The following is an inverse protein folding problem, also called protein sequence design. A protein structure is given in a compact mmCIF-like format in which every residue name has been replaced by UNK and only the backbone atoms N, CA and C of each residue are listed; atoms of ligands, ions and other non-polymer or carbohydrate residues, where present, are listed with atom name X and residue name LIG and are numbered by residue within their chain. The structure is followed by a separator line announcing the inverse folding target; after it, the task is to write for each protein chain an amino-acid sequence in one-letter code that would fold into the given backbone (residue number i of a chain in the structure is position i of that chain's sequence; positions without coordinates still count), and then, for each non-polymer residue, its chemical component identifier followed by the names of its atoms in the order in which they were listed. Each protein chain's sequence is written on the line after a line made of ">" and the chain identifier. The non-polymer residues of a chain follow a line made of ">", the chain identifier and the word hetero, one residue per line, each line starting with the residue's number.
data_IF_882259124973
#
_entry.id   IF_882259124973
#
_cell.length_a   1.000
_cell.length_b   1.000
_cell.length_c   1.000
_cell.angle_alpha   90.00
_cell.angle_beta   90.00
_cell.angle_gamma   90.00
#
_symmetry.space_group_name_H-M   'P 1'
#
loop_
_entity.id
_entity.type
_entity.pdbx_description
1 polymer ?
#
# COMPACT_ATOMS: atom_id res chain seq x y z
N UNK A 1 43.60 19.28 21.71
CA UNK A 1 44.29 18.40 22.17
C UNK A 1 43.46 16.64 22.87
N UNK A 2 44.38 15.85 22.57
CA UNK A 2 44.41 14.36 23.28
C UNK A 2 42.41 13.72 22.78
N UNK A 3 42.63 13.17 21.82
CA UNK A 3 41.36 11.71 21.32
C UNK A 3 41.72 11.00 22.09
N UNK A 4 40.60 10.50 23.11
CA UNK A 4 40.92 9.22 23.57
C UNK A 4 40.48 7.80 23.20
N UNK A 5 41.75 7.06 22.70
CA UNK A 5 41.68 5.37 22.08
C UNK A 5 41.17 4.76 23.21
N UNK A 6 39.88 3.80 23.03
CA UNK A 6 40.26 2.59 24.00
C UNK A 6 40.63 1.69 22.71
N UNK A 7 40.71 0.60 23.44
CA UNK A 7 42.03 -1.03 22.36
C UNK A 7 41.83 -2.06 23.41
N UNK A 8 42.05 -2.93 22.69
CA UNK A 8 42.73 -3.88 23.56
C UNK A 8 41.66 -4.55 24.77
N UNK A 9 40.64 -5.78 24.65
CA UNK A 9 41.66 -7.12 24.82
C UNK A 9 41.17 -8.00 23.62
N UNK A 10 41.61 -9.05 23.09
CA UNK A 10 41.37 -10.10 22.37
C UNK A 10 42.01 -11.03 23.27
N UNK A 11 40.83 -12.26 22.93
CA UNK A 11 40.80 -13.55 24.43
C UNK A 11 40.12 -14.82 23.86
N UNK A 12 41.40 -15.06 23.01
CA UNK A 12 41.16 -16.67 22.49
C UNK A 12 42.32 -17.81 23.15
N UNK A 13 41.49 -18.79 23.59
CA UNK A 13 41.58 -20.00 24.09
C UNK A 13 40.73 -20.77 24.26
N UNK A 14 40.43 -22.25 24.13
CA UNK A 14 41.16 -23.44 23.16
C UNK A 14 40.53 -24.77 23.77
N UNK A 15 39.66 -25.22 22.21
CA UNK A 15 40.06 -26.65 22.91
C UNK A 15 38.96 -27.66 23.41
N UNK A 16 37.84 -28.40 23.42
CA UNK A 16 37.60 -29.64 23.33
C UNK A 16 36.87 -30.12 22.17
N UNK A 17 37.13 -30.61 20.82
CA UNK A 17 38.12 -32.03 20.99
C UNK A 17 36.96 -33.11 21.19
N UNK A 18 36.51 -34.34 19.82
CA UNK A 18 36.58 -35.15 19.45
C UNK A 18 34.76 -34.96 19.31
N UNK A 19 34.29 -35.88 18.03
CA UNK A 19 34.52 -37.26 17.30
C UNK A 19 33.69 -36.64 16.06
N UNK A 20 33.86 -36.82 14.83
CA UNK A 20 34.99 -38.16 13.99
C UNK A 20 33.57 -38.94 13.13
N UNK A 21 34.42 -38.26 11.60
CA UNK A 21 33.78 -39.15 10.61
C UNK A 21 34.44 -38.48 8.99
N UNK A 22 35.14 -38.77 8.75
CA UNK A 22 35.91 -38.53 7.41
C UNK A 22 35.42 -38.92 6.49
N UNK A 23 34.89 -38.35 5.59
CA UNK A 23 34.27 -38.45 4.30
C UNK A 23 35.32 -38.37 3.37
N UNK A 24 35.86 -39.46 2.41
CA UNK A 24 36.42 -39.45 1.48
C UNK A 24 35.49 -38.81 0.11
N UNK A 25 35.86 -37.51 -0.50
CA UNK A 25 35.61 -37.41 -1.60
C UNK A 25 36.80 -37.48 -3.08
N UNK A 26 36.53 -38.28 -3.75
CA UNK A 26 37.33 -38.54 -4.90
C UNK A 26 36.79 -37.85 -5.93
N UNK A 27 38.14 -37.09 -6.37
CA UNK A 27 37.77 -35.86 -7.61
C UNK A 27 37.78 -36.48 -8.80
N UNK A 28 36.81 -36.99 -9.53
CA UNK A 28 36.82 -37.19 -10.45
C UNK A 28 36.74 -36.20 -11.98
N UNK A 29 37.89 -35.87 -12.32
CA UNK A 29 38.01 -35.23 -13.47
C UNK A 29 36.92 -35.80 -14.97
N UNK A 30 35.82 -34.92 -15.28
CA UNK A 30 34.83 -35.09 -16.28
C UNK A 30 35.59 -33.88 -17.07
N UNK A 31 36.39 -33.97 -17.53
CA UNK A 31 36.40 -33.51 -19.09
C UNK A 31 35.44 -33.73 -20.24
N UNK A 32 34.22 -32.24 -20.32
CA UNK A 32 34.04 -32.97 -21.69
C UNK A 32 33.96 -31.77 -23.20
N UNK A 33 34.74 -31.90 -24.17
CA UNK A 33 35.01 -30.43 -24.69
C UNK A 33 33.55 -30.36 -25.51
N UNK A 34 33.53 -29.27 -26.09
CA UNK A 34 32.40 -28.70 -27.05
C UNK A 34 30.84 -29.39 -27.31
N UNK A 35 29.86 -28.46 -27.09
CA UNK A 35 29.63 -27.85 -28.43
C UNK A 35 28.74 -26.33 -27.86
N UNK A 36 29.39 -25.40 -28.62
CA UNK A 36 28.48 -24.10 -28.40
C UNK A 36 27.81 -23.92 -30.07
N UNK A 37 26.37 -23.76 -29.43
CA UNK A 37 25.81 -23.49 -31.04
C UNK A 37 25.16 -22.08 -30.76
N UNK A 38 25.38 -21.24 -32.07
CA UNK A 38 25.16 -19.99 -31.76
C UNK A 38 24.01 -19.47 -32.39
N UNK A 39 23.65 -18.67 -31.59
CA UNK A 39 22.07 -18.58 -32.33
C UNK A 39 22.10 -16.57 -32.65
N UNK A 40 22.11 -16.53 -33.90
CA UNK A 40 21.54 -15.37 -34.81
C UNK A 40 20.51 -14.74 -34.56
N UNK A 41 21.35 -13.64 -34.60
CA UNK A 41 20.10 -12.62 -34.39
C UNK A 41 19.19 -12.60 -35.15
N UNK A 42 17.66 -12.12 -35.46
CA UNK A 42 16.57 -12.05 -36.14
C UNK A 42 16.13 -10.86 -35.88
N UNK A 43 16.99 -9.32 -36.10
CA UNK A 43 15.68 -8.16 -36.37
C UNK A 43 14.57 -8.29 -37.53
N UNK A 44 13.64 -7.92 -37.02
CA UNK A 44 12.40 -7.52 -37.67
C UNK A 44 11.73 -6.34 -37.43
N UNK A 45 12.24 -5.61 -37.95
CA UNK A 45 11.54 -4.23 -38.38
C UNK A 45 10.32 -4.78 -39.09
N UNK A 46 8.62 -4.26 -38.52
CA UNK A 46 7.68 -3.68 -39.34
C UNK A 46 6.77 -2.61 -38.65
N UNK A 47 6.67 -1.55 -39.24
CA UNK A 47 5.11 -0.75 -39.29
C UNK A 47 4.75 -0.52 -38.67
N UNK A 48 4.28 0.45 -37.64
CA UNK A 48 2.95 1.36 -37.39
C UNK A 48 1.76 0.92 -38.42
N UNK A 49 0.59 1.11 -38.04
CA UNK A 49 -0.77 1.25 -38.57
C UNK A 49 -1.57 2.03 -37.51
N UNK A 50 -1.97 3.20 -37.41
CA UNK A 50 -2.93 3.56 -36.50
C UNK A 50 -3.77 3.56 -36.91
N UNK A 51 -5.08 3.53 -36.37
CA UNK A 51 -6.06 3.66 -36.88
C UNK A 51 -6.64 4.81 -36.02
N UNK A 52 -7.13 5.62 -36.88
CA UNK A 52 -7.65 7.05 -36.47
C UNK A 52 -9.25 6.70 -36.60
N UNK A 53 -10.08 6.94 -35.86
CA UNK A 53 -11.90 6.97 -35.39
C UNK A 53 -11.81 8.23 -35.54
N UNK A 54 -12.81 8.59 -36.99
CA UNK A 54 -12.56 10.03 -37.00
C UNK A 54 -14.56 10.08 -36.03
N UNK A 55 -15.17 10.79 -35.25
CA UNK A 55 -16.09 10.98 -34.84
C UNK A 55 -16.72 12.47 -35.99
N UNK A 56 -17.65 12.09 -36.81
CA UNK A 56 -18.78 13.07 -37.19
C UNK A 56 -19.30 13.95 -36.89
N UNK A 57 -19.16 15.26 -36.51
CA UNK A 57 -20.01 16.22 -36.75
C UNK A 57 -22.04 15.50 -37.03
N UNK A 58 -22.33 15.79 -36.06
CA UNK A 58 -24.43 16.44 -36.71
C UNK A 58 -25.21 17.29 -35.99
N UNK A 59 -24.96 18.46 -36.50
CA UNK A 59 -25.98 19.94 -36.66
C UNK A 59 -27.29 19.58 -36.44
N UNK A 60 -27.96 19.75 -35.71
CA UNK A 60 -29.38 20.01 -36.02
C UNK A 60 -30.03 21.32 -34.99
N UNK A 61 -29.67 22.41 -35.25
CA UNK A 61 -30.17 23.65 -34.84
C UNK A 61 -31.79 23.33 -35.25
N UNK A 62 -32.57 24.15 -34.11
CA UNK A 62 -33.78 24.53 -34.31
C UNK A 62 -34.21 25.86 -33.02
N UNK A 63 -34.29 27.00 -33.07
CA UNK A 63 -35.09 27.60 -32.31
C UNK A 63 -36.63 28.08 -32.18
N UNK A 64 -37.01 28.37 -31.13
CA UNK A 64 -38.13 29.31 -31.24
C UNK A 64 -37.83 30.18 -29.85
N UNK A 65 -38.76 30.87 -29.57
CA UNK A 65 -38.42 32.46 -29.08
C UNK A 65 -39.73 33.03 -28.29
N UNK A 66 -39.66 34.00 -27.23
CA UNK A 66 -40.60 35.00 -26.82
C UNK A 66 -41.54 33.91 -25.24
N UNK A 67 -41.78 34.75 -24.62
CA UNK A 67 -42.34 35.90 -24.47
C UNK A 67 -42.05 36.33 -23.26
N UNK A 68 -42.20 37.46 -22.73
CA UNK A 68 -42.54 38.05 -20.94
C UNK A 68 -43.70 38.34 -20.41
N UNK A 69 -43.54 38.33 -18.78
CA UNK A 69 -44.43 39.23 -18.12
C UNK A 69 -44.06 39.14 -17.06
N UNK A 70 -43.64 40.89 -16.43
CA UNK A 70 -43.36 41.45 -15.30
C UNK A 70 -44.50 40.99 -14.05
N UNK A 71 -44.56 41.00 -13.07
CA UNK A 71 -45.19 42.05 -11.65
C UNK A 71 -44.46 42.08 -10.63
N UNK A 72 -44.69 43.20 -9.95
CA UNK A 72 -43.69 44.10 -9.29
C UNK A 72 -44.91 43.81 -7.59
N UNK A 73 -44.55 43.87 -6.57
CA UNK A 73 -45.30 44.60 -5.26
C UNK A 73 -43.50 44.37 -4.21
N UNK A 74 -42.77 45.01 -3.43
CA UNK A 74 -42.38 46.56 -3.41
C UNK A 74 -43.14 46.70 -1.70
N UNK A 75 -41.88 47.51 -0.38
CA UNK A 75 -42.05 47.90 0.26
C UNK A 75 -41.57 46.70 1.97
N UNK A 76 -41.82 46.57 2.79
CA UNK A 76 -40.26 47.44 3.41
C UNK A 76 -39.58 46.91 4.42
N UNK A 77 -39.05 47.47 5.66
CA UNK A 77 -38.15 48.49 5.77
C UNK A 77 -36.81 48.37 6.41
N UNK A 78 -35.43 48.94 6.33
CA UNK A 78 -34.93 50.17 6.75
C UNK A 78 -34.83 50.08 7.86
N UNK A 79 -33.00 50.67 8.18
CA UNK A 79 -32.30 51.00 9.33
C UNK A 79 -32.26 50.14 10.60
N UNK A 80 -30.66 49.38 10.27
CA UNK A 80 -29.67 50.28 11.72
C UNK A 80 -28.25 49.93 11.11
N UNK A 81 -27.71 50.94 11.44
CA UNK A 81 -26.05 51.21 11.21
C UNK A 81 -25.29 51.10 12.59
N UNK A 82 -24.46 49.99 12.72
CA UNK A 82 -23.47 49.37 13.59
C UNK A 82 -22.25 49.07 12.76
N UNK A 83 -21.23 50.33 12.83
CA UNK A 83 -19.63 49.95 12.62
C UNK A 83 -19.50 48.90 13.85
N UNK A 84 -19.22 48.05 13.87
CA UNK A 84 -17.13 47.73 14.48
C UNK A 84 -16.64 47.21 13.67
N UNK A 85 -15.33 47.19 13.08
CA UNK A 85 -14.04 46.72 13.40
C UNK A 85 -14.16 45.14 12.97
N UNK A 86 -13.77 44.79 11.64
CA UNK A 86 -12.15 44.77 11.43
C UNK A 86 -11.43 44.63 12.20
N UNK A 87 -11.59 43.36 13.15
CA UNK A 87 -10.20 42.54 13.84
C UNK A 87 -9.58 41.93 12.79
N UNK A 88 -8.83 41.79 11.63
CA UNK A 88 -8.36 41.19 10.78
C UNK A 88 -6.96 40.85 11.43
N UNK A 89 -6.98 40.08 12.69
CA UNK A 89 -5.89 39.12 13.25
C UNK A 89 -5.82 37.64 12.53
N UNK A 90 -5.01 38.08 11.64
CA UNK A 90 -4.48 36.59 11.00
C UNK A 90 -4.94 35.03 11.50
N UNK A 91 -5.98 34.56 11.77
CA UNK A 91 -6.43 33.65 12.15
C UNK A 91 -5.72 32.21 11.19
N UNK A 92 -4.66 32.48 11.21
CA UNK A 92 -3.84 31.26 10.23
C UNK A 92 -4.14 29.98 10.56
N UNK A 93 -4.94 29.00 9.77
CA UNK A 93 -4.90 27.46 10.32
C UNK A 93 -3.40 26.91 10.76
N UNK A 94 -4.14 26.20 11.70
CA UNK A 94 -2.67 25.24 12.18
C UNK A 94 -1.48 24.83 10.94
N UNK A 95 -2.48 24.06 10.05
CA UNK A 95 -1.98 23.58 8.98
C UNK A 95 -1.13 24.86 8.12
N UNK A 96 -1.80 25.56 7.52
CA UNK A 96 -1.11 26.95 7.18
C UNK A 96 0.36 27.04 7.99
N UNK A 97 0.46 27.22 9.28
CA UNK A 97 1.43 27.36 10.13
C UNK A 97 2.69 26.39 10.15
N UNK A 98 2.32 25.45 9.75
CA UNK A 98 2.96 24.21 9.62
C UNK A 98 3.86 23.73 8.53
N UNK A 99 2.94 24.29 7.36
CA UNK A 99 3.56 24.64 6.29
C UNK A 99 4.34 25.25 5.90
N UNK A 100 4.13 27.16 6.70
CA UNK A 100 4.93 27.81 6.82
C UNK A 100 5.95 27.45 7.83
N UNK A 101 6.07 26.34 8.28
CA UNK A 101 7.77 25.83 8.87
C UNK A 101 7.57 26.23 10.44
N UNK A 102 6.69 26.94 11.10
CA UNK A 102 6.19 27.61 12.68
C UNK A 102 5.41 26.74 13.41
N UNK A 103 4.78 25.72 13.07
CA UNK A 103 4.09 24.74 14.32
C UNK A 103 4.19 23.67 13.76
N UNK A 104 4.11 23.09 15.03
CA UNK A 104 5.08 21.57 15.16
C UNK A 104 3.83 20.36 15.33
N UNK A 105 4.13 19.39 14.26
CA UNK A 105 2.95 17.91 14.63
C UNK A 105 3.79 17.14 15.77
N UNK A 106 2.92 16.23 16.10
CA UNK A 106 3.09 15.10 16.80
C UNK A 106 2.42 13.65 16.71
N UNK A 107 3.40 13.03 17.34
CA UNK A 107 2.78 11.17 17.02
C UNK A 107 2.45 11.33 18.15
N UNK A 108 0.69 10.04 17.66
CA UNK A 108 -0.44 9.58 18.24
C UNK A 108 0.45 9.30 19.50
N UNK A 109 0.54 9.21 20.79
CA UNK A 109 1.16 8.42 21.87
C UNK A 109 0.42 6.81 22.06
N UNK A 110 -0.70 6.88 21.74
CA UNK A 110 -2.01 5.49 21.79
C UNK A 110 -1.83 4.40 20.43
N UNK A 111 -0.58 4.92 19.29
CA UNK A 111 -0.69 4.32 17.92
C UNK A 111 0.59 3.97 17.93
N UNK A 112 1.33 2.68 18.75
CA UNK A 112 2.54 2.20 18.78
C UNK A 112 3.60 2.21 17.42
N UNK A 113 2.58 1.94 16.59
CA UNK A 113 3.21 1.37 14.67
C UNK A 113 3.27 2.68 13.78
N UNK A 114 2.91 3.74 14.10
CA UNK A 114 2.05 4.88 13.27
C UNK A 114 3.30 4.82 12.07
N UNK A 115 4.67 4.78 11.85
CA UNK A 115 6.15 5.01 11.62
C UNK A 115 6.58 3.61 11.43
N UNK A 116 6.66 3.23 9.91
CA UNK A 116 7.90 2.33 9.25
C UNK A 116 8.82 2.35 10.08
N UNK A 117 9.25 1.13 10.29
CA UNK A 117 10.90 0.75 11.15
C UNK A 117 11.76 1.30 10.67
N UNK A 118 11.98 1.89 9.44
CA UNK A 118 13.04 2.56 8.72
C UNK A 118 13.10 4.39 9.08
N UNK A 119 11.94 4.99 9.33
CA UNK A 119 11.59 6.37 10.09
C UNK A 119 11.59 6.26 11.26
N UNK A 120 10.88 5.57 12.15
CA UNK A 120 10.55 5.09 13.79
C UNK A 120 12.33 5.34 14.47
N UNK A 121 13.49 5.18 13.73
CA UNK A 121 14.58 5.14 14.33
C UNK A 121 15.08 6.52 14.22
N UNK A 122 14.58 7.62 13.57
CA UNK A 122 14.79 9.05 13.47
C UNK A 122 14.00 9.82 14.10
N UNK A 123 12.98 9.20 14.66
CA UNK A 123 11.83 10.61 15.19
C UNK A 123 11.94 9.91 17.04
N UNK A 124 11.97 11.52 17.74
CA UNK A 124 11.54 11.15 19.22
C UNK A 124 9.80 11.30 19.20
N UNK A 125 9.10 10.21 19.29
CA UNK A 125 7.76 10.00 19.23
C UNK A 125 7.60 11.28 20.46
N UNK A 126 8.28 11.26 21.71
CA UNK A 126 7.70 12.13 22.60
C UNK A 126 7.37 13.73 22.61
N UNK A 127 8.32 14.37 20.82
CA UNK A 127 8.63 15.65 20.22
C UNK A 127 7.54 16.26 19.32
N UNK A 128 7.51 17.63 19.61
CA UNK A 128 6.57 18.20 18.19
C UNK A 128 8.10 18.09 17.30
N UNK A 129 7.80 18.28 15.84
CA UNK A 129 8.21 18.31 14.93
C UNK A 129 7.83 19.70 13.65
N UNK A 130 9.07 20.62 13.15
CA UNK A 130 8.15 21.03 12.15
C UNK A 130 8.57 20.67 10.26
N UNK A 131 7.75 20.97 9.65
CA UNK A 131 7.62 20.14 8.31
C UNK A 131 9.62 20.09 7.95
N UNK A 132 10.22 21.17 7.78
CA UNK A 132 11.27 21.27 7.59
C UNK A 132 12.13 19.95 8.73
N UNK A 133 11.84 19.64 10.05
CA UNK A 133 12.36 18.48 10.59
C UNK A 133 11.93 17.28 10.28
N UNK A 134 11.01 16.89 9.61
CA UNK A 134 10.43 15.76 9.57
C UNK A 134 11.11 15.32 8.30
N UNK A 135 11.60 16.24 7.05
CA UNK A 135 12.09 16.28 5.80
C UNK A 135 13.27 16.07 5.97
N UNK A 136 14.24 16.23 7.13
CA UNK A 136 15.76 15.82 7.46
C UNK A 136 15.53 14.81 7.82
N UNK A 137 14.49 14.52 9.67
CA UNK A 137 14.59 12.87 10.00
C UNK A 137 14.27 11.54 9.18
N UNK A 138 13.29 12.26 7.75
CA UNK A 138 12.89 11.46 6.44
C UNK A 138 13.90 11.09 5.87
N UNK A 139 15.03 11.83 5.18
CA UNK A 139 16.10 12.07 4.27
C UNK A 139 17.31 11.11 5.30
N UNK A 140 17.40 11.13 6.69
CA UNK A 140 18.41 10.19 7.35
C UNK A 140 17.66 9.26 7.79
N UNK A 141 16.43 8.97 7.39
CA UNK A 141 15.88 7.17 7.09
C UNK A 141 16.32 6.24 6.49
N UNK A 142 16.56 7.36 4.94
CA UNK A 142 17.10 6.12 3.82
C UNK A 142 18.86 5.63 4.06
N UNK A 143 18.66 5.06 3.14
CA UNK A 143 20.53 4.40 3.23
C UNK A 143 21.12 4.98 2.13
N UNK A 144 22.33 5.32 2.88
CA UNK A 144 23.34 5.70 1.47
C UNK A 144 23.84 5.38 0.53
N UNK A 145 22.90 4.92 -0.49
CA UNK A 145 22.96 4.37 -1.73
C UNK A 145 21.88 5.26 -2.45
N UNK A 146 20.90 5.38 -1.40
CA UNK A 146 19.65 6.55 -1.94
C UNK A 146 19.31 7.96 -1.49
N UNK A 147 21.05 8.25 -1.75
CA UNK A 147 21.50 9.66 -1.81
C UNK A 147 20.18 11.29 -2.45
N UNK A 148 19.46 11.61 -1.85
CA UNK A 148 18.80 12.61 -3.00
C UNK A 148 19.79 13.58 -4.06
N UNK A 149 19.22 13.20 -4.95
CA UNK A 149 20.37 14.18 -6.03
C UNK A 149 19.80 15.30 -6.43
N UNK A 150 18.59 16.08 -5.79
CA UNK A 150 18.52 17.47 -6.02
C UNK A 150 17.09 17.67 -4.08
N UNK A 151 17.14 19.09 -4.14
CA UNK A 151 16.92 19.16 -2.76
C UNK A 151 15.20 18.80 -2.63
N UNK A 152 14.96 18.09 -1.64
CA UNK A 152 13.25 17.82 -0.97
C UNK A 152 12.14 18.81 -1.28
N UNK A 153 11.03 18.67 -1.67
CA UNK A 153 10.22 19.64 -1.83
C UNK A 153 8.88 18.56 -1.42
N UNK A 154 7.84 19.49 -0.88
CA UNK A 154 6.75 18.96 -0.18
C UNK A 154 5.35 19.53 -1.27
N UNK A 155 4.33 19.04 -1.03
CA UNK A 155 3.13 19.40 -1.96
C UNK A 155 2.25 18.86 -0.62
N UNK A 156 0.77 19.77 -0.60
CA UNK A 156 -0.27 19.42 0.44
C UNK A 156 -1.18 19.65 -0.36
N UNK A 157 -2.38 18.72 0.43
CA UNK A 157 -3.95 18.84 -0.26
C UNK A 157 -4.72 18.59 1.77
N UNK A 158 -6.04 19.14 1.30
CA UNK A 158 -6.77 19.01 2.08
C UNK A 158 -7.36 17.92 1.67
N UNK A 159 -7.98 16.75 2.56
CA UNK A 159 -8.93 15.44 2.43
C UNK A 159 -9.86 15.38 3.90
N UNK A 160 -10.89 14.89 3.54
CA UNK A 160 -11.85 14.41 4.67
C UNK A 160 -12.21 12.96 5.05
N UNK A 161 -11.36 12.66 5.48
CA UNK A 161 -11.19 11.31 6.26
C UNK A 161 -12.46 10.64 6.71
N UNK A 162 -13.13 9.93 5.96
CA UNK A 162 -14.37 9.07 6.36
C UNK A 162 -15.73 9.98 6.14
N UNK A 163 -15.42 11.38 5.19
CA UNK A 163 -16.87 11.87 4.80
C UNK A 163 -17.47 12.14 6.18
N UNK A 164 -16.90 13.17 7.02
CA UNK A 164 -17.42 13.70 7.69
C UNK A 164 -17.33 15.24 8.01
N UNK A 165 -16.92 15.99 6.96
CA UNK A 165 -16.79 17.55 6.74
C UNK A 165 -15.63 18.09 7.57
N UNK A 166 -14.89 17.58 8.44
CA UNK A 166 -13.33 18.42 9.11
C UNK A 166 -12.67 18.12 8.05
N UNK A 167 -11.42 18.72 7.44
CA UNK A 167 -11.24 18.99 6.81
C UNK A 167 -9.15 18.03 7.16
N UNK A 168 -8.26 17.25 7.31
CA UNK A 168 -7.23 16.68 7.09
C UNK A 168 -6.39 17.31 6.58
N UNK A 169 -4.87 17.54 6.77
CA UNK A 169 -4.28 17.93 5.93
C UNK A 169 -3.55 16.32 5.61
N UNK A 170 -3.25 16.17 4.08
CA UNK A 170 -2.31 14.96 3.16
C UNK A 170 -1.02 16.14 3.31
N UNK A 171 0.56 15.87 3.30
CA UNK A 171 1.09 16.05 2.58
C UNK A 171 2.52 14.83 1.84
N UNK A 172 2.37 15.26 0.78
CA UNK A 172 3.31 14.20 0.12
C UNK A 172 5.02 15.17 -0.14
N UNK A 173 5.43 14.51 0.58
CA UNK A 173 7.15 14.73 1.03
C UNK A 173 7.39 13.77 -0.26
N UNK A 174 8.68 14.52 -1.43
CA UNK A 174 9.30 14.09 -2.82
C UNK A 174 10.61 14.14 -2.23
N UNK A 175 11.48 13.12 -2.32
CA UNK A 175 12.99 13.36 -2.55
C UNK A 175 13.54 12.44 -3.97
N UNK A 176 13.68 13.65 -4.65
CA UNK A 176 14.16 13.82 -6.03
C UNK A 176 15.64 12.78 -6.67
N UNK A 177 15.78 12.00 -7.36
CA UNK A 177 16.77 11.35 -7.44
C UNK A 177 17.24 9.93 -6.60
N UNK A 178 16.39 9.94 -5.36
CA UNK A 178 16.41 8.57 -4.98
C UNK A 178 15.88 7.34 -5.95
N UNK A 179 15.68 7.95 -7.47
CA UNK A 179 15.45 6.69 -8.27
C UNK A 179 16.61 5.97 -8.44
N UNK A 180 16.83 5.24 -8.45
CA UNK A 180 18.37 4.49 -9.35
C UNK A 180 18.56 4.77 -10.39
N UNK A 181 19.67 5.09 -11.49
CA UNK A 181 19.38 5.36 -12.71
C UNK A 181 19.24 4.48 -13.47
N UNK A 182 19.25 2.66 -12.98
CA UNK A 182 19.07 1.65 -13.55
C UNK A 182 17.49 1.71 -14.10
N UNK A 183 16.14 2.42 -13.68
CA UNK A 183 15.43 2.79 -13.42
C UNK A 183 14.60 3.68 -14.27
N UNK A 184 15.02 3.84 -15.11
CA UNK A 184 14.86 4.87 -16.40
C UNK A 184 13.38 5.18 -16.78
N UNK A 185 12.42 4.17 -16.90
CA UNK A 185 11.42 3.60 -17.91
C UNK A 185 10.30 3.92 -16.68
N UNK A 186 9.79 3.44 -15.27
CA UNK A 186 8.95 3.86 -14.64
C UNK A 186 8.88 5.04 -13.74
N UNK A 187 7.72 5.59 -13.77
CA UNK A 187 7.56 6.87 -13.02
C UNK A 187 7.92 6.87 -11.31
N UNK A 188 8.56 5.69 -10.60
CA UNK A 188 8.77 5.99 -9.38
C UNK A 188 9.10 7.02 -8.91
N UNK A 189 8.41 7.59 -7.89
CA UNK A 189 8.73 8.82 -7.15
C UNK A 189 8.70 8.45 -5.72
N UNK A 190 10.29 8.60 -5.12
CA UNK A 190 10.37 8.28 -3.81
C UNK A 190 9.53 9.43 -3.25
N UNK A 191 8.15 9.15 -2.42
CA UNK A 191 7.45 10.06 -1.64
C UNK A 191 6.84 9.80 -0.24
N UNK A 192 7.04 10.22 0.52
CA UNK A 192 6.76 9.86 2.21
C UNK A 192 5.29 10.71 2.09
N UNK A 193 3.82 10.09 2.35
CA UNK A 193 2.85 10.60 2.54
C UNK A 193 2.21 10.33 3.94
N UNK A 194 2.02 12.07 4.56
CA UNK A 194 1.48 11.90 5.92
C UNK A 194 0.37 12.47 6.06
N UNK A 195 -0.84 11.48 6.94
CA UNK A 195 -1.84 12.33 7.31
C UNK A 195 -1.92 12.80 8.57
N UNK A 196 -2.26 14.58 8.85
CA UNK A 196 -2.34 15.09 9.86
C UNK A 196 -3.48 15.64 10.30
N UNK A 197 -3.95 15.16 11.54
CA UNK A 197 -5.48 15.70 11.91
C UNK A 197 -5.20 16.67 13.20
N UNK A 198 -5.98 17.84 13.22
CA UNK A 198 -5.75 18.55 14.43
C UNK A 198 -6.76 18.29 15.89
N UNK A 199 -6.11 17.98 16.89
CA UNK A 199 -7.02 17.17 17.99
C UNK A 199 -6.30 17.99 19.49
N UNK A 200 -7.31 18.48 20.00
CA UNK A 200 -6.68 18.95 21.16
C UNK A 200 -5.62 20.39 20.80
N UNK A 201 -6.34 21.14 19.98
CA UNK A 201 -5.57 21.53 20.05
C UNK A 201 -4.26 22.01 20.00
N UNK A 202 -3.51 20.60 19.23
CA UNK A 202 -2.47 19.90 18.14
C UNK A 202 -2.29 19.22 16.74
N UNK A 203 -1.88 19.28 16.04
CA UNK A 203 -1.64 18.61 14.89
C UNK A 203 -0.68 17.57 15.26
N UNK A 204 -1.48 16.53 14.55
CA UNK A 204 -1.31 14.64 15.29
C UNK A 204 -1.34 14.45 13.66
N UNK A 205 -0.05 13.54 13.85
CA UNK A 205 0.23 12.65 12.45
C UNK A 205 -0.61 11.54 12.98
N UNK A 206 -1.57 11.22 11.75
CA UNK A 206 -2.28 9.74 11.92
C UNK A 206 -2.02 8.99 11.36
N UNK A 207 -1.72 8.79 10.04
CA UNK A 207 -1.20 7.82 9.29
C UNK A 207 -0.04 8.09 8.10
N UNK A 208 0.96 7.37 7.79
CA UNK A 208 2.11 7.89 6.95
C UNK A 208 1.62 6.74 6.41
N UNK A 209 2.13 6.73 4.49
CA UNK A 209 2.26 6.00 3.66
C UNK A 209 3.66 6.22 3.40
N UNK A 210 3.72 5.40 1.84
CA UNK A 210 5.31 5.97 0.81
C UNK A 210 4.46 5.41 -0.45
N UNK A 211 5.09 6.07 -1.35
CA UNK A 211 5.35 5.56 -2.51
C UNK A 211 6.99 5.61 -3.24
N UNK A 212 7.10 4.28 -3.32
CA UNK A 212 8.74 3.71 -3.32
C UNK A 212 8.68 2.82 -4.81
N UNK A 213 10.03 2.09 -4.62
CA UNK A 213 10.25 1.20 -5.73
C UNK A 213 9.35 -0.23 -5.34
N UNK A 214 8.34 -0.81 -6.60
CA UNK A 214 7.62 -1.78 -6.76
C UNK A 214 6.29 -1.63 -5.47
N UNK A 215 6.20 -0.43 -4.63
CA UNK A 215 5.36 -0.70 -3.53
C UNK A 215 4.50 0.94 -3.58
N UNK A 216 3.67 1.09 -3.32
CA UNK A 216 2.38 2.27 -3.57
C UNK A 216 1.34 2.22 -2.52
N UNK A 217 1.21 3.10 -1.68
CA UNK A 217 0.04 4.13 -1.18
C UNK A 217 -0.38 5.21 -1.47
N UNK A 218 -1.77 4.92 -2.17
CA UNK A 218 -2.77 5.84 -2.60
C UNK A 218 -3.73 6.14 -1.94
N UNK A 219 -4.00 7.19 -1.45
CA UNK A 219 -4.67 7.80 -0.53
C UNK A 219 -5.66 8.58 -1.68
N UNK A 220 -7.06 8.52 -1.55
CA UNK A 220 -7.96 9.78 -2.29
C UNK A 220 -8.95 10.29 -1.25
N UNK A 221 -9.53 11.50 -1.30
CA UNK A 221 -10.21 12.70 -1.12
C UNK A 221 -10.75 12.47 0.26
N UNK A 222 -11.22 11.34 0.73
CA UNK A 222 -12.26 10.89 2.25
C UNK A 222 -11.06 9.76 2.69
N UNK A 223 -10.00 9.68 2.13
CA UNK A 223 -9.00 8.82 2.99
C UNK A 223 -9.19 7.80 2.95
N UNK A 224 -9.78 6.81 2.19
CA UNK A 224 -9.67 5.26 1.51
C UNK A 224 -8.13 5.88 1.05
N UNK A 225 -7.72 4.12 1.25
CA UNK A 225 -6.22 3.50 0.79
C UNK A 225 -5.97 2.48 0.08
N UNK A 226 -5.51 2.65 -0.34
CA UNK A 226 -4.71 1.08 -1.35
C UNK A 226 -3.20 1.58 -1.14
N UNK A 227 -2.61 -0.08 -0.59
CA UNK A 227 -1.31 -0.30 -0.68
C UNK A 227 -0.75 -1.38 -1.80
N UNK A 228 -0.48 -0.60 -2.97
CA UNK A 228 -0.15 -2.29 -4.01
C UNK A 228 1.14 -2.20 -4.09
N UNK A 229 1.46 -3.55 -4.21
CA UNK A 229 3.20 -3.76 -4.77
C UNK A 229 3.10 -4.06 -6.37
N UNK A 230 4.27 -3.87 -7.21
CA UNK A 230 4.00 -4.21 -8.17
C UNK A 230 5.09 -5.53 -8.54
N UNK A 231 4.55 -6.61 -8.55
CA UNK A 231 5.11 -7.75 -9.17
C UNK A 231 4.96 -8.74 -7.68
N UNK A 232 5.46 -9.51 -7.78
CA UNK A 232 5.02 -11.20 -7.00
C UNK A 232 6.41 -11.48 -6.39
N UNK A 233 6.62 -11.18 -5.01
CA UNK A 233 7.80 -11.31 -4.31
C UNK A 233 7.72 -13.09 -4.09
N UNK A 234 8.52 -13.94 -4.32
CA UNK A 234 8.50 -15.22 -4.41
C UNK A 234 7.16 -16.21 -4.33
N UNK A 235 6.24 -15.84 -5.33
CA UNK A 235 5.03 -16.11 -6.14
C UNK A 235 3.66 -15.79 -5.17
N UNK A 236 3.97 -14.72 -4.93
CA UNK A 236 2.90 -14.08 -3.57
C UNK A 236 3.03 -12.60 -4.18
N UNK A 237 1.90 -11.91 -4.41
CA UNK A 237 1.32 -10.51 -4.86
C UNK A 237 0.30 -10.54 -3.24
N UNK A 238 1.20 -9.19 -2.69
CA UNK A 238 0.90 -8.90 -1.65
C UNK A 238 -0.12 -7.14 -1.36
N UNK A 239 -1.27 -7.10 -1.23
CA UNK A 239 -1.72 -5.72 -1.11
C UNK A 239 -2.67 -5.73 0.32
N UNK A 240 -3.18 -4.17 0.14
CA UNK A 240 -4.00 -3.99 1.27
C UNK A 240 -4.99 -2.86 0.92
N UNK A 241 -6.03 -3.12 1.55
CA UNK A 241 -7.23 -1.98 1.43
C UNK A 241 -7.51 -1.92 2.53
N UNK A 242 -8.18 -0.65 3.53
CA UNK A 242 -8.62 0.00 3.93
C UNK A 242 -9.00 1.84 4.22
N UNK A 243 -9.45 2.34 5.43
CA UNK A 243 -9.56 3.47 5.33
C UNK A 243 -9.09 4.65 6.25
N UNK A 244 -9.14 5.57 6.66
CA UNK A 244 -9.10 6.68 7.72
C UNK A 244 -10.65 6.92 8.14
N UNK A 245 -11.05 6.66 9.31
CA UNK A 245 -11.89 6.68 10.03
C UNK A 245 -12.00 8.54 10.19
N UNK A 246 -13.55 8.57 10.70
CA UNK A 246 -13.87 10.48 10.99
C UNK A 246 -12.77 10.84 12.18
N UNK A 247 -12.06 9.93 13.03
CA UNK A 247 -10.72 10.45 13.84
C UNK A 247 -9.51 10.47 13.19
N UNK A 248 -9.72 9.79 11.82
CA UNK A 248 -8.25 9.80 11.11
C UNK A 248 -7.87 8.44 11.86
N UNK A 249 -8.10 7.67 11.94
CA UNK A 249 -7.61 5.94 12.62
C UNK A 249 -7.90 4.79 11.49
N UNK A 250 -6.84 4.58 11.23
CA UNK A 250 -6.58 2.84 10.24
C UNK A 250 -7.52 2.54 10.43
N UNK A 251 -8.76 1.90 10.03
CA UNK A 251 -9.26 0.84 9.75
C UNK A 251 -9.32 -0.12 8.34
N UNK A 252 -8.61 -1.10 8.36
CA UNK A 252 -8.33 -2.05 8.05
C UNK A 252 -9.52 -2.79 7.29
N UNK A 253 -10.01 -2.74 5.45
CA UNK A 253 -11.10 -3.47 5.35
C UNK A 253 -10.70 -5.17 4.50
N UNK A 254 -9.34 -5.19 3.99
CA UNK A 254 -8.48 -5.93 3.91
C UNK A 254 -7.14 -6.45 3.21
N UNK A 255 -6.64 -7.05 3.84
CA UNK A 255 -5.00 -7.69 3.02
C UNK A 255 -5.38 -8.67 2.23
N UNK A 256 -5.12 -8.63 1.22
CA UNK A 256 -4.89 -9.41 -0.18
C UNK A 256 -3.96 -10.23 -0.38
N UNK A 257 -3.67 -11.40 -0.35
CA UNK A 257 -2.23 -12.30 -0.81
C UNK A 257 -2.84 -13.34 -1.86
N UNK A 258 -2.46 -12.71 -3.10
CA UNK A 258 -2.59 -13.68 -4.16
C UNK A 258 -1.65 -14.27 -4.81
N UNK A 259 -1.39 -16.03 -4.74
CA UNK A 259 -0.13 -16.63 -4.49
C UNK A 259 -0.44 -17.58 -6.53
N UNK A 260 0.11 -17.58 -7.49
CA UNK A 260 0.68 -17.61 -8.18
C UNK A 260 0.63 -19.12 -8.69
N UNK A 261 0.84 -20.12 -7.56
CA UNK A 261 0.79 -21.41 -7.76
C UNK A 261 0.55 -21.91 -6.52
N UNK A 262 0.03 -22.91 -6.37
CA UNK A 262 -0.45 -23.55 -4.70
C UNK A 262 0.74 -24.11 -4.01
N UNK A 263 2.20 -24.73 -5.29
CA UNK A 263 3.32 -24.66 -4.24
C UNK A 263 3.74 -23.07 -3.73
N UNK A 264 3.62 -21.96 -3.82
CA UNK A 264 4.10 -20.95 -3.00
C UNK A 264 3.09 -20.98 -2.09
N UNK A 265 1.89 -20.63 -1.82
CA UNK A 265 0.69 -21.21 -0.76
C UNK A 265 1.33 -21.98 0.25
N UNK A 266 1.66 -23.09 0.01
CA UNK A 266 1.76 -24.19 0.80
C UNK A 266 3.72 -24.05 1.39
N UNK A 267 4.35 -23.63 0.87
CA UNK A 267 5.74 -23.08 1.25
C UNK A 267 5.44 -21.90 2.11
N UNK A 268 4.49 -21.22 1.59
CA UNK A 268 4.21 -19.82 2.95
C UNK A 268 3.43 -20.60 3.86
N UNK A 269 2.21 -21.21 3.90
CA UNK A 269 1.65 -21.69 5.26
C UNK A 269 2.75 -22.67 6.20
N UNK A 270 2.83 -23.55 5.24
CA UNK A 270 3.93 -24.20 5.79
C UNK A 270 4.93 -24.01 6.93
N UNK A 271 5.68 -22.39 6.93
CA UNK A 271 6.23 -22.10 7.75
C UNK A 271 5.18 -20.85 9.15
N UNK A 272 4.28 -21.31 8.73
CA UNK A 272 3.39 -21.44 9.97
C UNK A 272 2.60 -22.24 10.57
N UNK A 273 3.29 -23.85 9.82
CA UNK A 273 3.11 -25.19 10.80
C UNK A 273 1.83 -25.80 10.02
N UNK A 274 1.54 -25.44 8.94
CA UNK A 274 0.69 -26.03 8.39
C UNK A 274 0.85 -27.16 7.06
N UNK A 275 0.08 -27.86 7.96
CA UNK A 275 1.04 -29.42 6.44
C UNK A 275 -0.17 -29.85 5.36
N UNK A 276 -0.18 -29.35 4.30
CA UNK A 276 -1.32 -29.31 3.29
C UNK A 276 -0.51 -30.29 2.26
N UNK A 277 -1.25 -31.80 2.19
CA UNK A 277 -0.71 -32.52 1.21
C UNK A 277 -1.45 -32.23 -0.48
N UNK A 278 -0.61 -31.19 -0.83
CA UNK A 278 -0.82 -31.07 -2.61
C UNK A 278 0.20 -31.94 -3.41
N UNK A 279 0.53 -33.05 -3.12
CA UNK A 279 1.51 -33.60 -3.62
C UNK A 279 0.71 -34.51 -4.86
N UNK A 280 -0.45 -34.46 -5.18
CA UNK A 280 -1.24 -34.50 -6.19
C UNK A 280 -1.05 -34.01 -7.61
N UNK A 281 -1.39 -34.81 -8.91
CA UNK A 281 -1.52 -34.05 -10.09
C UNK A 281 -2.61 -33.45 -10.38
N UNK A 282 -3.24 -33.48 -9.46
CA UNK A 282 -4.79 -32.45 -9.28
C UNK A 282 -4.49 -30.95 -9.26
N UNK A 283 -3.05 -30.79 -8.23
CA UNK A 283 -3.24 -29.57 -8.18
C UNK A 283 -2.25 -28.59 -8.79
N UNK A 284 -1.88 -28.70 -10.01
CA UNK A 284 -1.52 -28.23 -11.07
C UNK A 284 -2.24 -27.32 -11.93
N UNK A 285 -1.99 -26.08 -11.93
CA UNK A 285 -2.62 -24.37 -12.08
C UNK A 285 -3.72 -24.84 -11.30
N UNK A 286 -3.62 -24.66 -10.26
CA UNK A 286 -4.02 -23.94 -8.84
C UNK A 286 -3.64 -22.58 -8.75
N UNK A 287 -4.61 -21.99 -8.01
CA UNK A 287 -4.21 -20.46 -7.86
C UNK A 287 -5.03 -19.96 -6.42
N UNK A 288 -4.11 -19.48 -5.23
CA UNK A 288 -5.29 -19.06 -3.99
C UNK A 288 -5.18 -17.42 -4.00
N UNK A 289 -6.48 -16.53 -3.51
CA UNK A 289 -6.09 -15.71 -2.77
C UNK A 289 -7.20 -16.02 -1.31
N UNK A 290 -6.18 -15.14 -0.52
CA UNK A 290 -6.77 -14.80 1.06
C UNK A 290 -6.77 -13.51 1.22
N UNK A 291 -7.62 -13.68 1.76
CA UNK A 291 -8.34 -11.95 2.47
C UNK A 291 -8.23 -12.48 3.73
N UNK A 292 -7.81 -11.10 4.65
CA UNK A 292 -7.13 -10.85 5.77
C UNK A 292 -7.88 -9.92 6.20
N UNK A 293 -8.89 -10.10 7.40
CA UNK A 293 -9.33 -8.61 7.83
C UNK A 293 -8.87 -8.56 9.32
N UNK A 294 -7.86 -8.71 9.93
CA UNK A 294 -6.99 -8.77 11.16
C UNK A 294 -5.73 -8.02 10.71
N UNK A 295 -5.37 -6.97 11.03
CA UNK A 295 -3.38 -6.52 10.60
C UNK A 295 -2.72 -7.50 11.12
N UNK A 296 -2.76 -7.93 12.33
CA UNK A 296 -2.17 -8.68 13.44
C UNK A 296 -2.00 -10.13 12.51
N UNK A 297 -3.16 -10.98 12.40
CA UNK A 297 -3.75 -11.93 12.05
C UNK A 297 -2.71 -13.09 10.92
N UNK A 298 -1.86 -13.40 11.02
CA UNK A 298 -0.86 -14.58 9.93
C UNK A 298 -1.63 -15.33 9.33
N UNK A 299 -2.51 -16.11 9.82
CA UNK A 299 -3.34 -16.96 8.52
C UNK A 299 -5.26 -16.71 9.09
N UNK A 300 -5.29 -17.12 8.08
CA UNK A 300 -7.16 -17.57 8.01
C UNK A 300 -8.15 -18.14 8.11
N UNK A 301 -7.90 -18.82 9.87
CA UNK A 301 -8.53 -19.61 10.51
C UNK A 301 -10.15 -19.67 10.62
N UNK A 302 -10.50 -18.13 10.57
CA UNK A 302 -11.91 -18.00 11.65
C UNK A 302 -12.57 -16.90 10.31
N UNK A 303 -13.43 -17.15 10.26
CA UNK A 303 -14.57 -15.66 10.02
C UNK A 303 -14.15 -14.39 10.12
N UNK A 304 -12.98 -14.40 11.41
CA UNK A 304 -13.27 -12.85 11.86
C UNK A 304 -11.72 -12.66 11.55
N UNK A 305 -10.60 -13.74 11.02
CA UNK A 305 -9.55 -13.46 11.06
C UNK A 305 -9.53 -13.32 9.33
N UNK A 306 -10.57 -13.23 8.50
CA UNK A 306 -10.48 -13.48 6.75
C UNK A 306 -10.83 -14.63 6.44
N UNK A 307 -10.54 -15.09 4.92
CA UNK A 307 -10.85 -16.34 4.41
C UNK A 307 -9.58 -16.82 2.85
N UNK A 308 -9.75 -17.81 2.85
CA UNK A 308 -9.64 -18.17 1.10
C UNK A 308 -10.39 -18.50 0.39
N UNK A 309 -9.93 -18.17 -1.03
CA UNK A 309 -10.80 -18.81 -2.29
C UNK A 309 -9.47 -19.51 -2.84
N UNK A 310 -9.75 -20.37 -3.90
CA UNK A 310 -8.46 -21.24 -4.57
C UNK A 310 -9.83 -21.59 -5.73
N UNK A 311 -8.97 -21.40 -6.97
CA UNK A 311 -9.27 -22.03 -8.21
C UNK A 311 -8.72 -22.24 -9.37
N UNK A 312 -9.06 -23.51 -10.29
CA UNK A 312 -8.44 -23.81 -11.56
C UNK A 312 -7.82 -22.40 -12.16
N UNK A 313 -6.72 -22.57 -13.22
CA UNK A 313 -6.65 -21.71 -14.03
C UNK A 313 -6.25 -22.48 -14.88
N UNK A 314 -6.51 -21.89 -16.68
CA UNK A 314 -5.57 -22.20 -17.49
C UNK A 314 -5.30 -20.92 -18.83
N UNK A 315 -4.57 -20.80 -19.86
CA UNK A 315 -4.37 -20.01 -20.60
C UNK A 315 -5.21 -18.94 -21.45
N UNK A 316 -6.48 -19.46 -21.12
CA UNK A 316 -7.65 -18.66 -21.27
C UNK A 316 -8.15 -17.73 -19.82
N UNK A 317 -8.07 -18.09 -18.55
CA UNK A 317 -8.29 -17.68 -17.33
C UNK A 317 -8.56 -18.86 -16.10
N UNK A 318 -9.33 -17.64 -15.52
CA UNK A 318 -10.07 -18.72 -14.50
C UNK A 318 -11.04 -19.36 -14.98
N UNK A 319 -10.79 -21.09 -14.55
CA UNK A 319 -11.91 -22.33 -14.84
C UNK A 319 -12.99 -21.83 -13.64
N UNK A 320 -14.44 -21.51 -14.09
CA UNK A 320 -15.36 -21.83 -13.46
C UNK A 320 -16.00 -23.19 -12.85
N UNK A 321 -15.29 -23.38 -11.55
CA UNK A 321 -15.57 -25.11 -11.37
C UNK A 321 -15.94 -25.31 -10.16
N UNK A 322 -17.30 -25.01 -9.47
CA UNK A 322 -18.07 -25.29 -8.58
C UNK A 322 -17.64 -26.76 -7.71
N UNK A 323 -17.39 -27.64 -8.05
CA UNK A 323 -17.50 -28.82 -7.91
C UNK A 323 -15.70 -29.38 -6.75
N UNK A 324 -14.81 -28.09 -7.11
CA UNK A 324 -13.77 -27.97 -6.01
C UNK A 324 -14.34 -28.05 -4.72
N UNK A 325 -15.41 -27.13 -4.20
CA UNK A 325 -15.65 -26.85 -2.99
C UNK A 325 -16.78 -27.87 -2.09
N UNK A 326 -16.92 -28.71 -3.12
CA UNK A 326 -17.96 -29.75 -2.53
C UNK A 326 -17.51 -30.80 -1.40
N UNK A 327 -18.15 -31.53 -0.81
CA UNK A 327 -17.38 -31.91 0.41
C UNK A 327 -16.66 -33.31 -0.19
N UNK A 328 -17.20 -33.93 -1.65
CA UNK A 328 -16.36 -35.03 -2.49
C UNK A 328 -15.21 -34.32 -2.83
N UNK A 329 -15.15 -33.43 -3.31
CA UNK A 329 -13.32 -32.58 -3.09
C UNK A 329 -11.99 -33.20 -2.83
N UNK A 330 -11.02 -33.17 -3.44
CA UNK A 330 -10.23 -33.89 -2.55
C UNK A 330 -9.35 -32.15 -1.89
N UNK A 331 -9.41 -30.83 -3.30
CA UNK A 331 -9.08 -29.64 -2.45
C UNK A 331 -9.99 -29.25 -1.62
N UNK A 332 -11.22 -29.53 -0.79
CA UNK A 332 -11.95 -28.90 0.02
C UNK A 332 -11.63 -29.55 1.20
N UNK A 333 -11.31 -30.98 1.23
CA UNK A 333 -10.68 -32.08 2.45
C UNK A 333 -9.45 -31.04 2.73
N UNK A 334 -8.22 -31.07 1.97
CA UNK A 334 -6.92 -31.05 1.88
C UNK A 334 -7.15 -29.11 2.63
N UNK A 335 -7.81 -29.17 2.50
CA UNK A 335 -8.10 -27.43 3.07
C UNK A 335 -8.75 -27.35 4.61
N UNK A 336 -9.98 -28.44 4.60
CA UNK A 336 -10.89 -28.43 5.75
C UNK A 336 -9.80 -29.22 6.87
N UNK A 337 -9.13 -30.17 6.69
CA UNK A 337 -8.09 -31.31 7.15
C UNK A 337 -7.08 -30.27 8.16
N UNK A 338 -6.81 -28.70 8.03
CA UNK A 338 -5.93 -27.99 8.48
C UNK A 338 -6.78 -26.76 9.29
N UNK A 339 -8.10 -26.62 8.82
CA UNK A 339 -9.23 -25.79 9.60
C UNK A 339 -8.89 -24.27 8.84
N UNK A 340 -8.84 -24.21 7.88
CA UNK A 340 -8.90 -22.77 6.71
C UNK A 340 -10.10 -22.68 6.68
N UNK A 341 -10.81 -21.18 6.86
CA UNK A 341 -11.76 -21.01 6.39
C UNK A 341 -12.32 -20.56 5.12
N UNK A 342 -12.33 -21.42 4.26
CA UNK A 342 -12.37 -21.79 3.08
C UNK A 342 -13.91 -20.82 2.72
N UNK A 343 -14.06 -19.63 1.25
CA UNK A 343 -14.70 -19.24 0.56
C UNK A 343 -15.12 -19.63 -0.87
N UNK A 344 -16.13 -19.99 -1.47
CA UNK A 344 -16.06 -20.53 -3.01
C UNK A 344 -15.68 -18.89 -3.93
N UNK A 345 -15.69 -18.99 -4.92
CA UNK A 345 -15.39 -18.08 -5.62
C UNK A 345 -16.62 -16.94 -5.38
N UNK A 346 -17.74 -18.28 -5.95
CA UNK A 346 -18.98 -17.00 -5.89
C UNK A 346 -19.85 -16.29 -4.84
N UNK A 347 -18.47 -16.75 -3.48
CA UNK A 347 -19.18 -16.12 -2.19
C UNK A 347 -17.93 -14.56 -2.01
N UNK A 348 -17.01 -14.45 -2.69
CA UNK A 348 -16.07 -14.00 -1.95
C UNK A 348 -16.65 -12.30 -2.02
N UNK A 349 -17.33 -11.71 -3.65
CA UNK A 349 -18.10 -10.48 -3.48
C UNK A 349 -19.20 -9.54 -1.91
N UNK A 350 -19.77 -11.44 -1.63
CA UNK A 350 -20.19 -11.09 -0.27
C UNK A 350 -20.14 -11.03 0.77
N UNK A 351 -18.85 -12.01 0.93
CA UNK A 351 -17.50 -11.22 2.21
C UNK A 351 -17.08 -10.08 2.36
N UNK A 352 -16.71 -9.95 0.90
CA UNK A 352 -16.16 -8.07 1.10
C UNK A 352 -17.22 -7.16 1.28
N UNK A 353 -18.48 -7.41 0.86
CA UNK A 353 -19.55 -6.23 1.57
C UNK A 353 -19.93 -6.67 2.75
N UNK A 354 -19.99 -7.91 3.41
CA UNK A 354 -20.12 -8.52 4.43
C UNK A 354 -19.35 -7.77 5.91
N UNK A 355 -17.81 -7.59 5.26
CA UNK A 355 -17.00 -6.81 5.76
C UNK A 355 -16.80 -5.13 5.84
N UNK A 356 -17.75 -5.00 4.61
CA UNK A 356 -17.14 -3.60 4.32
C UNK A 356 -18.47 -3.28 5.67
N UNK A 357 -19.49 -3.83 5.13
CA UNK A 357 -21.00 -3.54 6.11
C UNK A 357 -20.55 -3.39 7.84
N UNK A 358 -19.71 -3.57 8.07
CA UNK A 358 -18.98 -3.99 9.38
C UNK A 358 -18.26 -3.15 9.71
N UNK A 359 -17.31 -2.96 9.15
CA UNK A 359 -16.24 -1.53 9.58
C UNK A 359 -17.31 -0.35 9.05
N UNK A 360 -18.47 -0.40 8.23
CA UNK A 360 -18.73 0.96 7.99
C UNK A 360 -18.15 1.61 7.41
N UNK A 361 -17.46 1.28 6.37
CA UNK A 361 -16.93 1.50 4.83
C UNK A 361 -17.95 1.61 4.08
N UNK A 362 -18.07 3.76 3.29
CA UNK A 362 -19.48 3.87 2.25
C UNK A 362 -18.73 3.34 0.89
N UNK A 363 -19.32 3.22 0.30
CA UNK A 363 -18.88 3.47 -0.98
C UNK A 363 -18.78 4.93 -1.80
N UNK A 364 -19.21 5.99 -0.93
CA UNK A 364 -18.90 7.40 -1.07
C UNK A 364 -17.44 7.54 -0.56
N UNK A 365 -16.98 6.73 0.51
CA UNK A 365 -15.50 6.87 1.12
C UNK A 365 -14.73 6.39 -0.04
N UNK A 366 -15.23 5.32 -0.56
CA UNK A 366 -14.27 4.39 -1.73
C UNK A 366 -13.90 5.48 -3.24
N UNK A 367 -14.51 5.80 -3.51
CA UNK A 367 -14.69 6.80 -4.98
C UNK A 367 -15.21 6.37 -5.98
#
# INVERSE_FOLDING_TARGET
>A
MKKRIISVMLGAMILCAGCGAAINIEEDEITSEDKVEEFEDAKSESSNEVATISSEESSVDTSEEIDITDEEDDTTKDTDTSKDEDDSTNDVSRYESFVSNTEEVFFDESGSDILPYSLQRNFDLSKGYTIDEIVEASLDSYTSYDDSKDDPSFETKYIDCGNDGIDELLVDIRFPGMETADYTDYEEKYVDRWVIKEIDDKLIVKYVGALRHESYTIINDYGYIKNEVMGAYNGVLSESYGYLDADANWVLYYKYNYYLDMDDYVREKGNYGYDLDCSSDGWSNMQVEEYIFDDEARITDSKDSGFITYYKYDSDGRIEDDSIYEDSSIYKKTFDDVDVNICPYSEVEKRLEERREEIGLSEDVMG
#
